data_IF_666790150262
#
_entry.id   IF_666790150262
#
_cell.length_a   1.000
_cell.length_b   1.000
_cell.length_c   1.000
_cell.angle_alpha   90.00
_cell.angle_beta   90.00
_cell.angle_gamma   90.00
#
_symmetry.space_group_name_H-M   'P 1'
#
loop_
_entity.id
_entity.type
_entity.pdbx_description
1 polymer ?
#
# COMPACT_ATOMS: atom_id res chain seq x y z
N UNK A 1 -5.48 -13.75 3.76
CA UNK A 1 -4.39 -13.78 4.90
C UNK A 1 -3.67 -12.62 4.23
N UNK A 2 -3.83 -11.92 5.54
CA UNK A 2 -3.24 -9.97 5.57
C UNK A 2 -1.62 -10.10 5.53
N UNK A 3 -1.02 -9.44 4.62
CA UNK A 3 0.67 -9.64 4.56
C UNK A 3 0.89 -7.94 5.63
N UNK A 4 1.50 -8.43 6.54
CA UNK A 4 1.85 -7.89 7.34
C UNK A 4 3.38 -7.17 7.02
N UNK A 5 3.55 -6.45 5.86
CA UNK A 5 4.88 -6.29 5.25
C UNK A 5 5.59 -5.38 6.90
N UNK A 6 7.17 -4.99 5.89
CA UNK A 6 7.90 -4.92 6.67
C UNK A 6 8.02 -3.19 7.07
N UNK A 7 7.37 -2.54 6.46
CA UNK A 7 6.84 -1.08 6.89
C UNK A 7 5.58 -0.42 7.79
N UNK A 8 5.08 -1.38 7.51
CA UNK A 8 3.55 -1.06 8.25
C UNK A 8 3.55 -2.03 9.52
N UNK A 9 4.69 -3.20 9.82
CA UNK A 9 4.81 -3.95 10.77
C UNK A 9 5.65 -3.03 11.50
N UNK A 10 7.13 -2.42 11.15
CA UNK A 10 7.73 -1.88 11.96
C UNK A 10 7.71 -0.27 12.38
N UNK A 11 7.00 0.44 11.59
CA UNK A 11 6.91 2.06 11.28
C UNK A 11 5.80 2.54 11.33
N UNK A 12 4.42 1.79 10.87
CA UNK A 12 3.34 2.28 10.89
C UNK A 12 1.98 1.20 10.92
N UNK A 13 2.00 0.33 12.48
CA UNK A 13 1.40 -0.72 12.99
C UNK A 13 -0.40 -0.13 12.87
N UNK A 14 -0.47 0.96 12.83
CA UNK A 14 -2.01 1.61 12.91
C UNK A 14 -2.14 1.21 11.32
N UNK A 15 -1.60 1.14 10.32
CA UNK A 15 -2.23 0.84 8.86
C UNK A 15 -2.80 -1.08 9.10
N UNK A 16 -1.40 -1.41 9.65
CA UNK A 16 -1.81 -3.21 9.58
C UNK A 16 -3.43 -3.22 10.44
N UNK A 17 -3.84 -2.36 11.88
CA UNK A 17 -4.94 -2.37 13.00
C UNK A 17 -6.02 -2.09 11.93
N UNK A 18 -5.96 -1.04 11.03
CA UNK A 18 -7.36 0.20 10.32
C UNK A 18 -7.84 -1.19 9.22
N UNK A 19 -6.56 -2.13 8.79
CA UNK A 19 -6.92 -3.12 7.51
C UNK A 19 -7.28 -4.38 8.00
N UNK A 20 -6.94 -4.94 9.64
CA UNK A 20 -7.73 -5.67 10.02
C UNK A 20 -9.06 -5.21 10.36
N UNK A 21 -9.30 -4.38 10.79
CA UNK A 21 -10.72 -3.40 11.20
C UNK A 21 -12.17 -3.79 9.91
N UNK A 22 -11.27 -3.19 9.05
CA UNK A 22 -11.49 -2.80 7.69
C UNK A 22 -12.16 -3.84 6.74
N UNK A 23 -11.54 -5.38 6.98
CA UNK A 23 -11.50 -6.84 6.84
C UNK A 23 -12.41 -7.41 7.68
N UNK A 24 -12.50 -7.59 9.13
CA UNK A 24 -13.42 -8.23 9.87
C UNK A 24 -14.92 -7.19 9.81
N UNK A 25 -14.78 -6.09 9.42
CA UNK A 25 -15.98 -5.53 9.03
C UNK A 25 -16.65 -5.92 7.30
N UNK A 26 -16.12 -6.54 6.35
CA UNK A 26 -16.27 -6.99 5.47
C UNK A 26 -16.20 -8.73 5.64
N UNK A 27 -16.89 -9.10 6.93
CA UNK A 27 -16.81 -10.36 6.98
C UNK A 27 -15.97 -11.48 7.06
N UNK A 28 -14.80 -11.25 7.27
CA UNK A 28 -13.76 -12.16 6.88
C UNK A 28 -13.13 -12.59 7.77
N UNK A 29 -12.69 -13.77 8.37
CA UNK A 29 -11.15 -14.00 9.00
C UNK A 29 -10.45 -14.57 8.69
N UNK A 30 -9.56 -13.31 9.29
CA UNK A 30 -7.78 -12.90 8.67
C UNK A 30 -7.33 -13.60 9.44
N UNK A 31 -5.93 -13.90 8.59
CA UNK A 31 -5.12 -14.95 9.11
C UNK A 31 -3.84 -13.69 8.86
N UNK A 32 -2.75 -13.88 9.46
CA UNK A 32 -1.35 -12.84 9.32
C UNK A 32 -0.35 -14.14 8.88
N UNK A 33 0.51 -13.93 7.74
CA UNK A 33 1.51 -14.50 7.50
C UNK A 33 2.39 -14.89 9.03
N UNK A 34 3.30 -16.19 9.09
CA UNK A 34 4.06 -16.27 10.23
C UNK A 34 5.23 -16.80 8.99
N UNK A 35 6.41 -16.06 9.52
CA UNK A 35 7.48 -16.53 9.42
C UNK A 35 8.20 -17.28 10.54
N UNK A 36 9.47 -18.22 9.71
CA UNK A 36 10.19 -19.10 10.61
C UNK A 36 11.55 -18.33 11.13
N UNK A 37 10.98 -17.96 12.79
CA UNK A 37 11.89 -17.05 13.22
C UNK A 37 12.24 -16.22 13.66
N UNK A 38 11.75 -15.43 12.28
CA UNK A 38 11.51 -14.07 12.13
C UNK A 38 10.19 -13.36 11.18
N UNK A 39 9.76 -12.27 11.34
CA UNK A 39 8.84 -11.75 10.34
C UNK A 39 9.29 -12.23 9.06
N UNK A 40 8.26 -12.45 8.04
CA UNK A 40 8.36 -12.42 6.45
C UNK A 40 8.84 -10.96 5.71
N UNK A 41 9.70 -10.79 4.81
CA UNK A 41 9.73 -9.41 3.68
C UNK A 41 9.02 -9.73 2.43
N UNK A 42 9.20 -9.30 1.62
CA UNK A 42 9.10 -9.10 0.33
C UNK A 42 10.46 -9.03 -0.53
N UNK A 43 11.50 -9.04 0.23
CA UNK A 43 12.68 -8.35 -0.32
C UNK A 43 13.11 -7.02 -1.30
N UNK A 44 11.55 -6.45 -1.37
CA UNK A 44 11.99 -5.36 -2.35
C UNK A 44 13.61 -4.27 -2.13
N UNK A 45 13.99 -4.36 -0.71
CA UNK A 45 14.67 -3.07 -0.18
C UNK A 45 15.96 -4.00 -0.71
N UNK A 46 16.14 -5.66 -0.63
CA UNK A 46 17.42 -6.26 -1.36
C UNK A 46 17.18 -5.95 -3.21
N UNK A 47 16.42 -5.93 -3.65
CA UNK A 47 16.07 -5.87 -5.23
C UNK A 47 16.80 -4.40 -5.60
N UNK A 48 16.05 -3.38 -4.49
CA UNK A 48 16.65 -2.02 -5.05
C UNK A 48 18.19 -1.99 -4.94
N UNK A 49 18.59 -2.88 -4.24
CA UNK A 49 19.82 -2.29 -3.98
C UNK A 49 20.91 -3.93 -4.40
N UNK A 50 20.21 -4.29 -5.57
CA UNK A 50 21.07 -5.27 -6.18
C UNK A 50 21.73 -6.35 -5.92
N UNK A 51 20.85 -6.59 -4.46
CA UNK A 51 21.60 -7.63 -3.30
C UNK A 51 20.61 -9.01 -3.72
N UNK A 52 20.31 -9.52 -4.93
CA UNK A 52 19.43 -10.59 -5.36
C UNK A 52 19.45 -11.69 -4.86
N UNK A 53 20.52 -12.33 -4.54
CA UNK A 53 20.40 -13.56 -3.59
C UNK A 53 20.04 -13.32 -2.25
N UNK A 54 19.57 -12.27 -1.62
CA UNK A 54 19.25 -11.71 -0.48
C UNK A 54 17.38 -12.00 -0.78
N UNK A 55 17.40 -11.56 -1.88
CA UNK A 55 15.94 -10.83 -2.38
C UNK A 55 15.29 -12.49 -2.45
N UNK A 56 16.02 -13.17 -3.50
CA UNK A 56 15.30 -14.56 -3.32
C UNK A 56 15.15 -15.74 -2.55
N UNK A 57 16.26 -15.21 -1.11
CA UNK A 57 15.99 -15.85 0.17
C UNK A 57 14.72 -15.66 0.76
N UNK A 58 14.58 -14.26 1.00
CA UNK A 58 13.45 -13.47 1.05
C UNK A 58 12.17 -14.16 0.30
N UNK A 59 11.89 -13.86 -0.88
CA UNK A 59 10.95 -14.87 -1.67
C UNK A 59 10.79 -15.96 -1.26
N UNK A 60 12.01 -17.29 -1.15
CA UNK A 60 11.36 -17.96 -0.85
C UNK A 60 11.17 -18.58 0.65
N UNK A 61 11.39 -17.61 1.14
CA UNK A 61 10.81 -17.56 2.96
C UNK A 61 9.19 -17.15 2.78
N UNK A 62 8.78 -16.05 2.22
CA UNK A 62 7.75 -15.62 2.24
C UNK A 62 6.81 -16.42 1.12
N UNK A 63 6.89 -17.33 0.05
CA UNK A 63 6.55 -18.34 -0.39
C UNK A 63 6.00 -19.30 0.32
N UNK A 64 6.96 -19.62 0.90
CA UNK A 64 6.59 -21.00 2.08
C UNK A 64 5.69 -20.54 3.35
N UNK A 65 6.02 -19.44 3.49
CA UNK A 65 4.79 -18.56 4.90
C UNK A 65 3.39 -17.93 4.29
N UNK A 66 3.22 -18.39 3.27
CA UNK A 66 2.08 -17.90 2.38
C UNK A 66 1.55 -19.32 1.36
N UNK A 67 1.60 -20.20 1.90
CA UNK A 67 0.86 -21.30 0.94
C UNK A 67 -0.66 -21.74 1.27
N UNK A 68 -1.13 -22.42 0.25
CA UNK A 68 -2.96 -22.76 0.20
C UNK A 68 -3.10 -21.70 -0.98
N UNK A 69 -4.71 -21.18 -0.78
CA UNK A 69 -5.06 -20.94 -1.85
C UNK A 69 -6.14 -19.66 -1.79
N UNK A 70 -6.11 -18.95 -0.42
CA UNK A 70 -6.67 -18.03 0.43
C UNK A 70 -6.26 -16.68 -0.01
N UNK A 71 -7.03 -15.48 -0.33
CA UNK A 71 -6.23 -14.11 -1.26
C UNK A 71 -5.27 -14.09 -0.40
N UNK A 72 -4.29 -13.28 -0.76
CA UNK A 72 -3.04 -12.61 -0.03
C UNK A 72 -3.41 -10.94 -0.08
N UNK A 73 -3.56 -10.50 0.76
CA UNK A 73 -4.11 -8.71 0.96
C UNK A 73 -2.87 -8.22 1.59
N UNK A 74 -2.64 -7.25 0.14
CA UNK A 74 -1.18 -6.47 1.06
C UNK A 74 -1.85 -5.06 1.30
N UNK A 75 -0.91 -3.97 1.71
CA UNK A 75 -1.02 -2.71 2.06
C UNK A 75 -0.40 -2.07 1.16
N UNK A 76 0.97 -2.12 1.77
CA UNK A 76 1.89 -1.48 0.64
C UNK A 76 1.75 -2.01 -0.57
N UNK A 77 2.17 -0.47 -1.63
CA UNK A 77 1.87 -1.23 -2.59
C UNK A 77 2.87 -2.04 -3.41
N UNK A 78 4.31 -1.57 -2.80
CA UNK A 78 5.89 -1.85 -3.21
C UNK A 78 5.91 -3.37 -2.73
N UNK A 79 5.81 -3.46 -1.51
CA UNK A 79 5.67 -5.05 -1.37
C UNK A 79 4.59 -6.17 -1.58
N UNK A 80 3.40 -6.01 -1.82
CA UNK A 80 2.45 -6.89 -2.89
C UNK A 80 2.96 -6.75 -4.01
N UNK A 81 3.14 -5.74 -4.66
CA UNK A 81 3.63 -5.80 -6.45
C UNK A 81 4.83 -6.70 -6.63
N UNK A 82 5.75 -6.59 -5.70
CA UNK A 82 6.61 -7.46 -6.11
C UNK A 82 6.60 -9.02 -5.26
N UNK A 83 5.58 -9.56 -5.21
CA UNK A 83 5.26 -10.76 -5.27
C UNK A 83 4.35 -11.39 -6.70
N UNK A 84 3.83 -10.34 -7.47
CA UNK A 84 3.34 -10.04 -8.64
C UNK A 84 4.42 -10.31 -9.90
N UNK A 85 5.64 -9.44 -9.47
CA UNK A 85 6.35 -9.31 -10.98
C UNK A 85 7.26 -9.92 -10.72
N UNK A 86 8.15 -9.63 -9.40
CA UNK A 86 9.46 -10.11 -9.06
C UNK A 86 9.81 -11.53 -8.78
N UNK A 87 8.56 -11.68 -8.14
CA UNK A 87 8.70 -13.28 -7.32
C UNK A 87 8.64 -14.50 -9.13
N UNK A 88 8.23 -14.77 -9.81
CA UNK A 88 7.79 -15.22 -11.26
C UNK A 88 9.26 -15.60 -11.45
N UNK A 89 10.01 -14.02 -11.06
CA UNK A 89 11.21 -14.02 -12.18
C UNK A 89 12.22 -14.59 -11.48
N UNK A 90 12.61 -14.47 -10.29
CA UNK A 90 13.09 -14.69 -8.87
C UNK A 90 13.17 -16.14 -8.46
N UNK A 91 12.07 -16.89 -8.70
CA UNK A 91 12.13 -18.06 -8.12
C UNK A 91 11.73 -19.18 -9.50
N UNK A 92 12.46 -20.48 -9.45
CA UNK A 92 11.74 -21.58 -10.28
C UNK A 92 10.28 -22.07 -10.23
N UNK A 93 9.58 -22.77 -11.12
CA UNK A 93 7.88 -23.38 -10.75
C UNK A 93 6.80 -22.16 -10.68
N UNK A 94 5.71 -23.26 -10.67
CA UNK A 94 4.47 -22.43 -10.59
C UNK A 94 4.23 -21.58 -9.36
N UNK A 95 4.97 -21.94 -8.31
CA UNK A 95 4.30 -21.74 -6.85
C UNK A 95 4.49 -20.24 -6.97
N UNK A 96 5.18 -19.53 -7.40
CA UNK A 96 5.26 -18.12 -7.09
C UNK A 96 4.20 -17.74 -8.30
N UNK A 97 4.14 -17.93 -9.25
CA UNK A 97 3.00 -17.56 -10.52
C UNK A 97 1.32 -17.61 -9.56
N UNK A 98 0.70 -18.55 -9.00
CA UNK A 98 0.08 -19.34 -8.11
C UNK A 98 0.16 -17.96 -6.71
N UNK A 99 1.05 -17.75 -5.94
CA UNK A 99 0.84 -17.05 -5.06
C UNK A 99 0.62 -15.28 -5.60
N UNK A 100 1.44 -15.26 -7.36
CA UNK A 100 1.47 -13.94 -7.84
C UNK A 100 -0.73 -13.36 -7.90
N UNK A 101 -1.22 -14.78 -8.36
CA UNK A 101 -2.48 -14.63 -8.78
C UNK A 101 -3.79 -13.79 -8.22
N UNK A 102 -3.41 -14.34 -6.60
CA UNK A 102 -4.22 -14.21 -5.78
C UNK A 102 -3.83 -13.15 -4.65
N UNK A 103 -2.73 -12.45 -5.28
CA UNK A 103 -1.99 -11.14 -4.39
C UNK A 103 -2.91 -9.93 -4.89
N UNK A 104 -3.37 -9.48 -3.92
CA UNK A 104 -3.79 -7.88 -4.10
C UNK A 104 -4.04 -6.75 -3.24
N UNK A 105 -4.38 -5.94 -3.45
CA UNK A 105 -4.75 -4.84 -2.72
C UNK A 105 -5.65 -5.16 -1.76
N UNK A 106 -5.92 -4.80 -0.31
CA UNK A 106 -7.13 -4.30 0.17
C UNK A 106 -8.12 -3.87 -0.24
N UNK A 107 -7.75 -2.18 -1.12
CA UNK A 107 -8.34 -1.77 -2.20
C UNK A 107 -9.19 -2.60 -3.60
N UNK A 108 -8.19 -3.08 -4.07
CA UNK A 108 -8.69 -4.02 -5.08
C UNK A 108 -9.22 -5.39 -4.93
N UNK A 109 -9.24 -5.77 -3.10
CA UNK A 109 -10.28 -6.78 -2.95
C UNK A 109 -12.08 -6.24 -2.39
N UNK A 110 -12.04 -5.03 -2.31
CA UNK A 110 -13.02 -4.84 -1.79
C UNK A 110 -13.89 -4.00 -3.09
N UNK A 111 -13.04 -3.91 -3.95
CA UNK A 111 -13.71 -3.07 -5.34
C UNK A 111 -14.36 -4.22 -6.18
N UNK A 112 -13.56 -5.30 -6.11
CA UNK A 112 -14.09 -6.44 -6.43
C UNK A 112 -15.24 -7.23 -5.98
N UNK A 113 -15.09 -7.34 -4.29
CA UNK A 113 -15.76 -8.24 -3.93
C UNK A 113 -17.45 -7.73 -3.35
N UNK A 114 -16.89 -6.22 -3.31
CA UNK A 114 -18.36 -5.34 -2.86
C UNK A 114 -18.94 -5.77 -1.47
N UNK A 115 -18.21 -6.17 -0.35
CA UNK A 115 -18.76 -6.68 0.63
C UNK A 115 -19.68 -5.45 0.94
N UNK A 116 -20.74 -5.48 1.98
CA UNK A 116 -21.47 -4.58 2.78
C UNK A 116 -21.05 -4.13 4.01
N UNK A 117 -20.04 -3.09 3.85
CA UNK A 117 -19.66 -2.36 5.10
C UNK A 117 -20.06 -1.54 5.25
N UNK A 118 -20.45 -1.38 6.89
CA UNK A 118 -21.24 -0.36 7.61
C UNK A 118 -20.77 0.81 8.02
N UNK A 119 -20.10 1.62 6.32
CA UNK A 119 -19.91 3.12 6.56
C UNK A 119 -20.59 3.98 7.38
N UNK A 120 -20.37 4.82 7.97
CA UNK A 120 -20.41 5.60 8.53
C UNK A 120 -20.45 7.24 7.32
N UNK A 121 -20.99 8.32 7.42
CA UNK A 121 -20.61 9.69 6.77
C UNK A 121 -19.37 9.98 7.28
N UNK A 122 -18.69 10.14 6.56
CA UNK A 122 -17.63 10.79 6.44
C UNK A 122 -17.70 12.28 5.51
N UNK A 123 -17.95 13.21 5.85
CA UNK A 123 -17.79 14.61 5.24
C UNK A 123 -17.03 15.30 5.34
N UNK A 124 -15.91 14.51 4.24
CA UNK A 124 -14.43 15.14 3.99
C UNK A 124 -14.08 15.21 2.46
N UNK A 125 -13.16 15.92 1.69
CA UNK A 125 -12.88 16.01 0.88
C UNK A 125 -11.25 15.05 0.89
N UNK A 126 -11.05 13.96 -0.17
CA UNK A 126 -9.48 13.40 0.00
C UNK A 126 -9.13 13.58 -1.47
N UNK A 127 -7.79 13.87 -1.46
CA UNK A 127 -7.18 13.73 -2.69
C UNK A 127 -6.04 12.47 -2.38
N UNK A 128 -6.10 11.85 -3.12
CA UNK A 128 -5.10 10.51 -3.55
C UNK A 128 -4.41 10.24 -4.57
N UNK A 129 -3.04 10.35 -4.23
CA UNK A 129 -2.05 9.63 -4.49
C UNK A 129 -1.59 8.68 -4.91
N UNK A 130 -2.13 8.17 -5.87
CA UNK A 130 -2.02 6.46 -6.34
C UNK A 130 -0.47 6.05 -6.58
N UNK A 131 -0.01 5.23 -5.98
CA UNK A 131 1.45 4.73 -6.02
C UNK A 131 1.83 4.40 -7.69
N UNK A 132 2.94 4.72 -7.73
CA UNK A 132 3.29 4.09 -9.29
C UNK A 132 3.51 2.77 -9.59
N UNK A 133 3.51 1.57 -8.59
CA UNK A 133 3.21 0.61 -8.66
C UNK A 133 1.56 -0.01 -8.47
N UNK A 134 0.61 1.18 -8.25
CA UNK A 134 -0.52 1.09 -8.11
C UNK A 134 -1.32 1.12 -9.36
N UNK A 135 -0.51 2.11 -10.34
CA UNK A 135 -0.91 2.57 -10.95
C UNK A 135 -0.31 1.65 -12.69
N UNK A 136 0.68 0.88 -12.42
CA UNK A 136 1.48 0.06 -13.26
C UNK A 136 0.97 -1.09 -13.19
N UNK A 137 0.49 -1.64 -12.44
CA UNK A 137 -0.54 -2.74 -11.70
C UNK A 137 -2.14 -2.48 -12.47
N UNK A 138 -2.67 -1.26 -13.13
CA UNK A 138 -4.41 -0.71 -12.86
C UNK A 138 -5.13 -1.04 -11.35
N UNK A 139 -3.94 -1.13 -10.83
CA UNK A 139 -4.69 -1.36 -8.87
C UNK A 139 -5.02 0.29 -8.36
N UNK A 140 -5.07 1.24 -9.32
CA UNK A 140 -5.32 2.67 -8.68
C UNK A 140 -6.70 2.79 -8.57
N UNK A 141 -7.13 2.37 -9.94
CA UNK A 141 -8.66 2.92 -10.42
C UNK A 141 -9.97 1.77 -9.31
N UNK A 142 -9.14 0.68 -9.14
CA UNK A 142 -10.32 0.18 -8.33
C UNK A 142 -10.15 0.22 -6.54
N UNK A 143 -8.91 0.60 -6.29
CA UNK A 143 -8.65 1.71 -4.89
C UNK A 143 -9.33 2.90 -4.25
N UNK A 144 -9.38 3.77 -5.26
CA UNK A 144 -9.99 4.90 -5.77
C UNK A 144 -11.64 4.16 -5.61
N UNK A 145 -11.97 3.80 -6.43
CA UNK A 145 -13.29 3.47 -6.58
C UNK A 145 -14.02 2.46 -4.65
N UNK A 146 -13.08 1.81 -4.21
CA UNK A 146 -13.18 1.27 -2.80
C UNK A 146 -13.46 2.57 -1.77
N UNK A 147 -12.28 3.79 -2.29
CA UNK A 147 -12.69 4.64 -1.35
C UNK A 147 -14.21 5.63 -1.28
N UNK A 148 -14.68 5.49 -2.67
CA UNK A 148 -16.15 6.26 -3.17
C UNK A 148 -16.72 5.62 -2.73
N UNK A 149 -17.06 4.51 -1.71
CA UNK A 149 -17.98 3.74 -1.05
C UNK A 149 -18.30 4.31 -0.09
N UNK A 150 -17.22 5.39 1.03
CA UNK A 150 -17.67 5.57 1.64
C UNK A 150 -18.61 6.64 1.77
N UNK A 151 -19.90 7.31 1.90
CA UNK A 151 -20.71 8.05 2.08
C UNK A 151 -20.12 9.30 2.39
N UNK A 152 -20.54 10.46 1.69
CA UNK A 152 -20.37 11.71 1.97
C UNK A 152 -18.67 11.86 2.03
N UNK A 153 -17.78 10.92 1.61
CA UNK A 153 -16.22 11.27 1.03
C UNK A 153 -16.36 11.36 -0.21
N UNK A 154 -15.32 12.73 -0.57
CA UNK A 154 -15.10 13.58 -1.90
C UNK A 154 -13.89 13.11 -2.14
N UNK A 155 -13.68 11.89 -2.84
CA UNK A 155 -12.06 10.99 -3.11
C UNK A 155 -12.10 11.51 -4.55
N UNK A 156 -10.50 12.63 -4.44
CA UNK A 156 -10.30 13.21 -5.54
C UNK A 156 -9.35 12.51 -6.09
N UNK A 157 -8.91 12.30 -7.21
CA UNK A 157 -7.49 11.46 -8.01
C UNK A 157 -6.35 12.78 -7.98
N UNK A 158 -5.10 12.91 -7.15
CA UNK A 158 -4.08 13.52 -7.99
C UNK A 158 -3.57 12.99 -9.00
N UNK A 159 -3.51 13.71 -10.13
CA UNK A 159 -2.71 13.64 -11.38
C UNK A 159 -1.26 13.76 -11.07
N UNK A 160 -0.58 13.02 -11.10
CA UNK A 160 0.61 12.48 -10.70
C UNK A 160 1.09 11.16 -11.46
N UNK A 161 2.43 11.29 -11.32
CA UNK A 161 3.32 10.21 -11.92
C UNK A 161 3.77 9.34 -10.68
N UNK A 162 5.40 9.43 -10.23
CA UNK A 162 5.48 8.70 -8.78
C UNK A 162 6.11 10.15 -7.83
N UNK A 163 6.21 9.81 -6.72
CA UNK A 163 6.41 10.31 -5.19
C UNK A 163 8.15 10.86 -5.37
N UNK A 164 8.62 10.33 -6.44
CA UNK A 164 9.75 10.26 -6.34
C UNK A 164 10.80 9.70 -5.10
N UNK A 165 10.29 9.16 -4.31
CA UNK A 165 11.32 9.16 -3.07
C UNK A 165 11.72 7.43 -3.46
N UNK A 166 11.23 6.42 -4.06
CA UNK A 166 11.38 5.28 -3.72
C UNK A 166 12.46 4.34 -3.43
N UNK A 167 11.87 4.28 -1.83
CA UNK A 167 12.65 3.97 -1.16
C UNK A 167 14.03 4.99 -0.81
N UNK A 168 15.31 4.47 -0.38
CA UNK A 168 16.95 5.13 -0.26
C UNK A 168 17.16 6.11 -1.11
N UNK A 169 16.73 5.81 -2.74
CA UNK A 169 17.29 6.72 -3.78
C UNK A 169 16.51 8.41 -3.67
N UNK A 170 15.30 8.53 -3.00
CA UNK A 170 15.11 9.92 -2.75
C UNK A 170 16.01 10.22 -1.20
N UNK A 171 16.79 9.67 -0.48
CA UNK A 171 17.88 10.15 0.56
C UNK A 171 19.00 10.05 -0.06
N UNK A 172 19.97 9.45 -0.72
CA UNK A 172 21.21 9.53 -1.72
C UNK A 172 21.23 11.08 -2.09
N UNK A 173 22.59 11.31 -1.63
CA UNK A 173 23.19 12.65 -2.36
C UNK A 173 23.40 12.78 -3.62
N UNK A 174 23.39 11.94 -4.46
CA UNK A 174 23.27 11.54 -5.92
C UNK A 174 21.94 12.29 -6.96
N UNK A 175 20.76 11.01 -5.79
CA UNK A 175 19.71 11.16 -6.98
C UNK A 175 18.68 12.02 -5.98
N UNK A 176 18.89 12.59 -4.58
CA UNK A 176 18.02 13.56 -4.32
C UNK A 176 17.35 14.78 -5.04
N UNK A 177 18.34 15.38 -6.10
CA UNK A 177 17.84 16.45 -6.72
C UNK A 177 16.74 16.25 -7.64
N UNK A 178 16.70 15.04 -8.18
CA UNK A 178 16.11 14.30 -9.34
C UNK A 178 14.80 13.50 -8.69
N UNK A 179 15.11 13.41 -7.07
CA UNK A 179 13.91 12.49 -6.19
C UNK A 179 12.89 13.92 -5.96
N UNK A 180 13.21 15.19 -5.74
CA UNK A 180 12.74 16.60 -5.27
C UNK A 180 11.96 16.78 -6.91
N UNK A 181 12.76 16.61 -7.64
CA UNK A 181 11.76 17.30 -8.68
C UNK A 181 10.84 16.29 -9.82
N UNK A 182 10.84 15.08 -9.34
CA UNK A 182 10.27 14.06 -9.77
C UNK A 182 8.47 14.52 -8.98
N UNK A 183 8.45 14.92 -7.78
CA UNK A 183 7.06 14.67 -6.76
C UNK A 183 6.95 16.56 -7.13
N UNK A 184 7.88 17.44 -7.17
CA UNK A 184 7.31 18.58 -8.02
C UNK A 184 6.95 19.11 -9.00
N UNK A 185 6.92 17.81 -9.98
CA UNK A 185 6.59 17.74 -11.18
C UNK A 185 4.93 18.46 -11.14
N UNK A 186 4.48 17.43 -9.92
CA UNK A 186 2.96 16.96 -10.20
C UNK A 186 2.37 16.95 -8.65
N UNK A 187 3.13 16.20 -7.92
CA UNK A 187 2.57 15.67 -6.69
C UNK A 187 2.42 17.08 -5.71
N UNK A 188 3.57 17.22 -5.16
CA UNK A 188 3.80 18.65 -4.16
C UNK A 188 2.85 19.91 -4.55
N UNK A 189 2.67 19.89 -5.96
CA UNK A 189 2.07 21.32 -6.16
C UNK A 189 0.46 21.38 -5.82
N UNK A 190 -0.42 19.83 -6.19
CA UNK A 190 -1.59 19.04 -5.88
C UNK A 190 -1.82 19.22 -3.98
N UNK A 191 -0.68 18.72 -3.56
CA UNK A 191 -0.89 18.76 -2.25
C UNK A 191 -0.69 20.01 -1.77
N UNK A 192 -0.10 21.09 -2.00
CA UNK A 192 -0.05 22.46 -1.38
C UNK A 192 -1.38 23.28 -1.83
N UNK A 193 -2.25 22.76 -2.94
CA UNK A 193 -2.89 23.25 -3.58
C UNK A 193 -4.25 22.30 -2.88
N UNK A 194 -4.08 21.61 -2.04
CA UNK A 194 -5.53 20.62 -1.18
C UNK A 194 -6.09 22.09 0.25
N UNK A 195 -7.46 22.13 0.33
CA UNK A 195 -7.66 22.89 1.52
C UNK A 195 -6.76 21.74 2.88
N UNK A 196 -6.51 23.09 3.82
CA UNK A 196 -6.02 22.71 5.33
C UNK A 196 -7.26 21.76 5.80
N UNK A 197 -8.18 21.63 5.69
CA UNK A 197 -9.30 20.25 6.33
C UNK A 197 -8.38 18.91 5.13
N UNK A 198 -8.65 19.66 4.39
CA UNK A 198 -8.52 18.16 3.46
C UNK A 198 -7.57 16.80 3.90
N UNK A 199 -8.03 15.58 3.53
CA UNK A 199 -7.74 14.26 3.63
C UNK A 199 -6.16 14.47 2.45
N UNK A 200 -5.11 14.07 2.66
CA UNK A 200 -4.27 13.76 1.65
C UNK A 200 -3.99 11.66 2.15
N UNK A 201 -4.57 11.49 0.95
CA UNK A 201 -4.27 9.75 0.96
C UNK A 201 -3.18 9.07 -0.13
N UNK A 202 -2.43 8.70 0.75
CA UNK A 202 -1.22 7.68 -0.04
C UNK A 202 -1.14 6.27 0.43
N UNK A 203 -0.75 5.73 -0.39
CA UNK A 203 -0.84 4.01 0.58
C UNK A 203 0.72 3.09 0.48
N UNK A 204 1.74 4.19 -0.16
CA UNK A 204 2.67 3.69 0.22
C UNK A 204 3.50 4.67 1.03
N UNK A 205 4.89 3.74 1.66
CA UNK A 205 5.10 4.24 3.01
C UNK A 205 5.99 5.11 2.38
N UNK A 206 6.53 4.90 1.60
CA UNK A 206 7.66 6.42 0.66
C UNK A 206 7.23 7.22 0.01
N UNK A 207 6.52 6.88 -0.23
CA UNK A 207 4.58 8.22 -0.50
C UNK A 207 4.32 9.09 0.34
N UNK A 208 4.15 8.67 1.80
CA UNK A 208 3.57 9.17 2.72
C UNK A 208 4.82 10.31 3.58
N UNK A 209 5.77 9.63 3.31
CA UNK A 209 7.28 10.55 3.74
C UNK A 209 7.92 11.63 2.98
N UNK A 210 7.79 11.08 1.40
CA UNK A 210 7.99 12.41 0.65
C UNK A 210 6.67 13.57 1.00
N UNK A 211 5.56 13.06 0.83
CA UNK A 211 4.61 14.14 1.10
C UNK A 211 5.19 14.71 2.33
N UNK A 212 5.51 14.13 3.50
CA UNK A 212 5.60 14.84 4.52
C UNK A 212 6.69 15.79 4.91
N UNK A 213 8.13 15.16 4.19
CA UNK A 213 9.36 15.93 4.27
C UNK A 213 9.58 17.00 3.13
N UNK A 214 8.94 16.77 2.26
CA UNK A 214 8.86 17.96 1.31
C UNK A 214 7.78 18.86 0.82
N UNK A 215 6.42 18.31 1.20
CA UNK A 215 5.15 19.11 1.20
C UNK A 215 4.48 19.36 2.68
N UNK A 216 4.97 19.02 3.33
CA UNK A 216 4.43 19.65 5.11
C UNK A 216 3.02 19.40 5.11
N UNK A 217 2.59 18.31 4.45
CA UNK A 217 1.76 17.68 5.20
C UNK A 217 1.33 16.41 5.56
N UNK A 218 0.56 15.55 6.10
CA UNK A 218 0.73 14.58 6.81
C UNK A 218 -0.54 13.94 5.76
N UNK A 219 0.06 12.81 4.82
CA UNK A 219 -0.41 12.01 4.40
C UNK A 219 -0.80 10.55 4.93
N UNK A 220 -1.98 10.10 5.24
CA UNK A 220 -2.67 8.63 5.50
C UNK A 220 -2.39 7.60 4.51
N UNK A 221 -2.51 6.43 4.73
CA UNK A 221 -3.13 4.84 4.45
C UNK A 221 -4.80 5.24 4.22
N UNK A 222 -4.98 4.93 2.69
CA UNK A 222 -6.52 4.75 2.28
C UNK A 222 -7.34 3.93 3.62
N UNK A 223 -6.34 2.68 3.95
CA UNK A 223 -7.57 1.92 4.81
C UNK A 223 -7.60 2.30 6.59
N UNK A 224 -6.77 3.55 6.84
CA UNK A 224 -7.38 4.42 7.86
C UNK A 224 -8.40 5.15 7.65
N UNK A 225 -8.87 5.55 6.90
CA UNK A 225 -9.67 6.55 6.21
C UNK A 225 -11.07 5.78 6.14
N UNK A 226 -10.89 4.39 5.69
CA UNK A 226 -11.86 3.18 5.66
C UNK A 226 -12.16 3.13 7.21
N UNK A 227 -11.46 2.82 7.88
CA UNK A 227 -11.47 2.29 9.60
C UNK A 227 -12.10 3.11 10.25
N UNK A 228 -11.94 4.77 9.59
CA UNK A 228 -12.20 6.06 10.40
C UNK A 228 -14.12 5.85 10.04
N UNK A 229 -14.17 5.41 8.77
CA UNK A 229 -15.60 5.65 8.42
C UNK A 229 -16.78 4.61 8.80
N UNK A 230 -15.87 3.30 9.64
CA UNK A 230 -16.62 2.05 10.06
C UNK A 230 -17.31 2.56 11.40
N UNK A 231 -16.88 3.62 12.02
CA UNK A 231 -17.21 4.43 13.42
C UNK A 231 -16.42 3.64 14.56
N UNK A 232 -15.30 2.82 14.53
CA UNK A 232 -14.96 2.00 15.43
C UNK A 232 -13.62 2.68 16.12
N UNK A 233 -14.08 3.55 17.49
CA UNK A 233 -13.21 3.93 17.86
C UNK A 233 -11.67 3.49 18.01
N UNK A 234 -10.41 4.20 17.66
CA UNK A 234 -9.03 3.51 17.97
C UNK A 234 -9.02 2.91 19.04
N UNK A 235 -8.79 1.58 18.93
CA UNK A 235 -8.36 0.94 20.41
C UNK A 235 -6.54 1.12 20.54
#
# INVERSE_FOLDING_TARGET
LLLADTFNRAFEPENLRSGLKVLHAAGLRVGVAKGDGRPVCCGRTYLATRMVDRARVEAQRMLAALQGDAPVIGLEPSCLFTLKDEFPSLLPGSEAQKLADRAMLLGEYLAKTKPALPYQTLAATAHVHGHCHQKSFGAFVPGLAALRQIPGLDAKPIASSCCGMAGSFGYQSESQHASRAMAEASLLPAVRAAGADDIIIADGTSCRHQINDLGGRKAVHSVVVMARALGVASV
#
